data_IF_928735235180
#
_entry.id   IF_928735235180
#
_cell.length_a   1.000
_cell.length_b   1.000
_cell.length_c   1.000
_cell.angle_alpha   90.00
_cell.angle_beta   90.00
_cell.angle_gamma   90.00
#
_symmetry.space_group_name_H-M   'P 1'
#
loop_
_entity.id
_entity.type
_entity.pdbx_description
1 polymer ?
#
# COMPACT_ATOMS: atom_id res chain seq x y z
N UNK A 1 52.23 -45.97 26.87
CA UNK A 1 51.98 -45.04 26.49
C UNK A 1 50.33 -45.69 25.56
N UNK A 2 49.51 -45.05 26.15
CA UNK A 2 47.96 -45.36 25.66
C UNK A 2 47.53 -44.52 24.50
N UNK A 3 47.03 -45.30 23.05
CA UNK A 3 46.96 -45.09 21.84
C UNK A 3 45.09 -44.43 21.95
N UNK A 4 44.87 -43.58 21.87
CA UNK A 4 43.51 -43.33 21.82
C UNK A 4 42.97 -43.23 20.46
N UNK A 5 42.24 -44.36 20.20
CA UNK A 5 41.18 -44.37 18.69
C UNK A 5 40.13 -43.77 18.20
N UNK A 6 40.92 -42.46 17.44
CA UNK A 6 39.37 -41.44 17.29
C UNK A 6 39.00 -41.75 15.81
N UNK A 7 39.79 -42.84 15.79
CA UNK A 7 38.91 -42.88 13.96
C UNK A 7 37.05 -43.44 14.06
N UNK A 8 36.61 -43.25 15.13
CA UNK A 8 35.22 -43.30 15.91
C UNK A 8 34.52 -42.44 15.84
N UNK A 9 35.44 -41.67 16.11
CA UNK A 9 34.47 -39.84 16.08
C UNK A 9 35.04 -39.29 15.57
N UNK A 10 35.52 -39.87 14.45
CA UNK A 10 35.54 -38.57 12.98
C UNK A 10 34.92 -39.23 11.81
N UNK A 11 34.37 -40.40 12.09
CA UNK A 11 33.57 -40.89 11.23
C UNK A 11 32.22 -40.49 10.74
N UNK A 12 31.52 -39.40 9.57
CA UNK A 12 30.94 -38.70 9.44
C UNK A 12 29.57 -39.22 8.93
N UNK A 13 29.44 -40.98 8.66
CA UNK A 13 28.56 -41.91 8.23
C UNK A 13 27.73 -41.87 10.30
N UNK A 14 28.29 -41.56 10.98
CA UNK A 14 28.03 -42.28 12.65
C UNK A 14 27.57 -40.80 13.55
N UNK A 15 27.75 -40.05 13.21
CA UNK A 15 27.59 -38.46 13.69
C UNK A 15 26.37 -38.02 13.14
N UNK A 16 24.80 -37.49 14.19
CA UNK A 16 23.95 -36.65 13.29
C UNK A 16 24.41 -34.93 13.05
N UNK A 17 24.41 -35.15 11.71
CA UNK A 17 24.54 -33.76 11.15
C UNK A 17 23.51 -32.58 11.38
N UNK A 18 23.98 -31.91 12.35
CA UNK A 18 23.43 -30.77 13.04
C UNK A 18 24.13 -29.30 12.21
N UNK A 19 23.42 -28.83 11.30
CA UNK A 19 23.70 -27.20 10.89
C UNK A 19 23.39 -26.26 12.39
N UNK A 20 24.51 -25.22 12.54
CA UNK A 20 24.73 -24.48 13.04
C UNK A 20 24.51 -23.22 12.32
N UNK A 21 24.18 -22.27 12.71
CA UNK A 21 24.40 -20.90 12.36
C UNK A 21 24.83 -20.04 13.82
N UNK A 22 26.02 -19.11 13.43
CA UNK A 22 26.48 -18.37 14.21
C UNK A 22 25.66 -16.95 13.87
N UNK A 23 24.99 -16.36 15.23
CA UNK A 23 24.20 -15.21 14.86
C UNK A 23 25.29 -14.15 15.84
N UNK A 24 24.41 -12.85 15.70
CA UNK A 24 24.85 -11.69 16.27
C UNK A 24 24.12 -11.77 17.95
N UNK A 25 23.76 -12.57 17.90
CA UNK A 25 22.73 -13.09 19.28
C UNK A 25 22.99 -14.41 20.09
N UNK A 26 24.46 -15.62 19.38
CA UNK A 26 24.77 -16.20 19.38
C UNK A 26 24.72 -17.80 18.91
N UNK A 27 24.70 -19.21 19.45
CA UNK A 27 24.50 -20.21 18.85
C UNK A 27 23.36 -20.34 18.44
N UNK A 28 22.39 -20.53 16.75
CA UNK A 28 21.11 -21.10 16.41
C UNK A 28 21.37 -22.47 16.31
N UNK A 29 20.77 -23.60 16.54
CA UNK A 29 21.27 -24.94 16.11
C UNK A 29 19.59 -25.25 15.07
N UNK A 30 19.95 -25.38 14.10
CA UNK A 30 18.89 -25.67 12.91
C UNK A 30 18.37 -26.56 13.32
N UNK A 31 16.29 -26.92 13.41
CA UNK A 31 15.46 -27.93 13.45
C UNK A 31 16.06 -28.27 12.22
N UNK A 32 15.69 -30.13 12.03
CA UNK A 32 16.05 -30.73 11.12
C UNK A 32 14.20 -30.57 10.02
N UNK A 33 13.55 -30.43 10.63
CA UNK A 33 11.92 -29.06 9.84
C UNK A 33 12.14 -28.34 10.08
N UNK A 34 11.99 -27.75 9.58
CA UNK A 34 11.49 -25.86 9.39
C UNK A 34 10.50 -26.13 8.60
N UNK A 35 9.39 -25.84 9.13
CA UNK A 35 7.98 -25.46 8.71
C UNK A 35 8.31 -23.39 7.83
N UNK A 36 8.38 -23.79 6.42
CA UNK A 36 7.88 -23.26 5.70
C UNK A 36 7.13 -21.93 5.82
N UNK A 37 8.17 -20.79 6.34
CA UNK A 37 6.84 -20.00 5.97
C UNK A 37 6.16 -19.70 5.26
N UNK A 38 4.95 -20.07 4.50
CA UNK A 38 4.25 -19.65 2.97
C UNK A 38 3.59 -18.01 3.87
N UNK A 39 3.87 -17.21 3.02
CA UNK A 39 2.76 -15.50 3.16
C UNK A 39 1.42 -16.22 2.40
N UNK A 40 1.54 -16.93 1.29
CA UNK A 40 0.68 -17.47 0.45
C UNK A 40 -0.60 -17.87 1.78
N UNK A 41 -0.08 -18.81 2.26
CA UNK A 41 -0.70 -20.08 3.44
C UNK A 41 -1.67 -19.11 4.92
N UNK A 42 -0.75 -18.23 5.11
CA UNK A 42 -0.94 -17.18 6.31
C UNK A 42 -1.62 -16.37 5.79
N UNK A 43 -1.24 -15.16 4.86
CA UNK A 43 -2.68 -14.19 4.20
C UNK A 43 -4.11 -15.13 3.54
N UNK A 44 -3.86 -16.43 3.01
CA UNK A 44 -5.10 -16.28 2.19
C UNK A 44 -6.10 -17.27 3.30
N UNK A 45 -5.69 -17.75 4.31
CA UNK A 45 -6.21 -18.87 5.09
C UNK A 45 -7.17 -18.19 6.16
N UNK A 46 -6.73 -16.95 6.40
CA UNK A 46 -7.73 -15.84 7.13
C UNK A 46 -7.82 -14.72 6.15
N UNK A 47 -9.69 -15.00 7.16
CA UNK A 47 -10.60 -13.99 6.20
C UNK A 47 -10.45 -12.28 6.90
N UNK A 48 -9.96 -12.51 7.93
CA UNK A 48 -9.49 -10.75 8.80
C UNK A 48 -8.62 -10.05 7.82
N UNK A 49 -7.82 -10.97 6.61
CA UNK A 49 -6.63 -10.23 5.91
C UNK A 49 -7.60 -9.49 4.36
N UNK A 50 -7.45 -8.31 3.99
CA UNK A 50 -7.70 -7.94 2.90
C UNK A 50 -6.74 -7.39 2.17
N UNK A 51 -6.72 -7.80 0.80
CA UNK A 51 -5.99 -7.54 -0.38
C UNK A 51 -6.22 -5.81 -1.26
N UNK A 52 -5.41 -5.41 -0.98
CA UNK A 52 -5.18 -3.55 -1.02
C UNK A 52 -4.76 -3.83 -2.41
N UNK A 53 -5.20 -3.08 -3.67
CA UNK A 53 -4.89 -3.07 -4.84
C UNK A 53 -4.99 -1.62 -4.95
N UNK A 54 -3.03 -0.57 -5.28
CA UNK A 54 -3.36 0.93 -5.23
C UNK A 54 -3.42 1.39 -6.55
N UNK A 55 -5.02 1.96 -6.38
CA UNK A 55 -5.43 2.74 -7.62
C UNK A 55 -4.72 3.57 -7.95
N UNK A 56 -4.48 3.85 -9.19
CA UNK A 56 -3.37 5.28 -10.26
C UNK A 56 -4.52 5.84 -11.05
N UNK A 57 -4.81 7.18 -11.30
CA UNK A 57 -5.05 7.86 -12.17
C UNK A 57 -4.21 7.40 -13.70
N UNK A 58 -5.30 7.45 -14.33
CA UNK A 58 -4.31 7.24 -16.02
C UNK A 58 -3.30 8.62 -16.25
N UNK A 59 -2.44 7.77 -17.22
CA UNK A 59 -1.38 8.59 -17.62
C UNK A 59 -0.98 9.96 -17.85
N UNK A 60 -0.14 10.42 -17.20
CA UNK A 60 0.36 11.84 -17.28
C UNK A 60 -0.23 12.81 -16.25
N UNK A 61 -0.47 11.95 -14.59
CA UNK A 61 -0.97 12.67 -13.99
C UNK A 61 0.13 12.43 -12.37
N UNK A 62 1.05 11.77 -12.15
CA UNK A 62 1.78 11.43 -11.52
C UNK A 62 1.30 10.26 -10.29
N UNK A 63 2.13 10.54 -9.32
CA UNK A 63 1.89 9.40 -7.73
C UNK A 63 1.61 10.45 -6.71
N UNK A 64 0.22 10.42 -6.42
CA UNK A 64 -0.46 11.27 -5.32
C UNK A 64 -1.59 10.55 -4.37
N UNK A 65 -1.22 11.12 -3.13
CA UNK A 65 -2.12 10.49 -2.05
C UNK A 65 -3.43 10.76 -2.03
N UNK A 66 -4.62 10.18 -1.99
CA UNK A 66 -6.29 10.71 -1.70
C UNK A 66 -5.95 12.12 -0.74
N UNK A 67 -5.38 13.22 -0.53
CA UNK A 67 -5.32 13.79 0.26
C UNK A 67 -5.46 15.21 -0.41
N UNK A 68 -4.52 14.75 -1.53
CA UNK A 68 -4.61 15.88 -2.67
C UNK A 68 -5.83 16.45 -3.41
N UNK A 69 -5.91 17.42 -3.19
CA UNK A 69 -7.37 18.52 -3.31
C UNK A 69 -7.25 19.11 -5.27
N UNK A 70 -5.96 19.37 -5.15
CA UNK A 70 -6.12 19.93 -7.12
C UNK A 70 -4.51 19.71 -7.23
N UNK A 71 -4.62 19.54 -8.78
CA UNK A 71 -3.07 19.19 -9.51
C UNK A 71 -2.73 20.22 -10.21
N UNK A 72 -1.61 21.17 -9.73
CA UNK A 72 -1.26 22.39 -10.93
C UNK A 72 -0.16 21.95 -11.79
N UNK A 73 -0.74 21.65 -13.16
CA UNK A 73 0.24 21.85 -13.85
C UNK A 73 1.07 22.68 -14.30
N UNK A 74 2.09 23.03 -14.73
CA UNK A 74 2.82 24.43 -15.33
C UNK A 74 3.56 23.69 -16.13
N UNK A 75 3.63 24.65 -17.31
CA UNK A 75 4.20 24.73 -18.41
C UNK A 75 5.19 25.65 -18.35
N UNK A 76 6.97 25.11 -18.43
CA UNK A 76 7.53 26.26 -18.75
C UNK A 76 8.11 26.47 -20.12
N UNK A 77 8.68 27.78 -20.24
CA UNK A 77 9.27 28.32 -21.91
C UNK A 77 10.32 27.52 -22.52
N UNK A 78 10.47 26.98 -21.31
CA UNK A 78 12.20 25.72 -22.27
C UNK A 78 11.24 24.41 -22.24
N UNK A 79 9.84 24.17 -22.07
CA UNK A 79 8.64 22.87 -22.57
C UNK A 79 8.97 22.04 -21.47
N UNK A 80 9.39 22.08 -20.21
CA UNK A 80 9.52 21.12 -18.76
C UNK A 80 8.33 21.57 -18.53
N UNK A 81 7.73 20.51 -17.97
CA UNK A 81 6.33 20.05 -17.17
C UNK A 81 6.23 19.76 -16.01
N UNK A 82 6.03 20.63 -14.88
CA UNK A 82 5.67 20.22 -13.76
C UNK A 82 4.56 19.71 -13.08
N UNK A 83 4.26 19.18 -12.45
CA UNK A 83 2.92 18.77 -11.59
C UNK A 83 2.91 19.23 -10.00
N UNK A 84 2.55 19.96 -9.74
CA UNK A 84 2.30 20.95 -8.18
C UNK A 84 1.51 20.43 -7.44
N UNK A 85 0.92 19.07 -6.53
CA UNK A 85 0.29 18.77 -5.81
C UNK A 85 -0.24 19.57 -5.09
N UNK A 86 -1.50 20.30 -5.24
CA UNK A 86 -1.81 20.90 -4.04
C UNK A 86 -2.93 20.03 -2.69
N UNK A 87 -2.83 20.77 -1.58
CA UNK A 87 -3.65 19.88 -0.15
C UNK A 87 -4.37 21.38 0.24
N UNK A 88 -5.45 21.07 0.43
CA UNK A 88 -6.40 21.81 0.82
C UNK A 88 -6.05 22.85 2.33
N UNK A 89 -4.63 22.42 3.12
CA UNK A 89 -4.22 23.23 4.21
C UNK A 89 -3.26 24.08 3.73
N UNK A 90 -2.46 23.89 2.54
CA UNK A 90 -1.44 24.28 1.83
C UNK A 90 -1.31 25.95 1.97
N UNK A 91 -2.81 26.74 2.41
CA UNK A 91 -2.59 28.44 2.65
C UNK A 91 -1.43 28.32 3.90
N UNK A 92 -1.44 27.68 5.00
CA UNK A 92 -1.35 27.55 6.22
C UNK A 92 0.57 27.09 5.91
N UNK A 93 0.77 26.59 4.72
CA UNK A 93 2.40 26.07 4.44
C UNK A 93 3.11 26.84 2.90
N UNK A 94 3.98 27.41 3.07
CA UNK A 94 4.48 27.71 1.75
C UNK A 94 4.81 26.47 0.76
N UNK A 95 3.94 26.70 -0.66
CA UNK A 95 4.14 25.51 -1.63
C UNK A 95 4.75 25.83 -2.72
N UNK A 96 5.04 27.62 -2.85
CA UNK A 96 5.49 28.16 -4.03
C UNK A 96 6.73 28.87 -3.26
N UNK A 97 7.47 28.95 -4.21
CA UNK A 97 8.99 29.75 -3.43
C UNK A 97 8.66 31.42 -2.87
N UNK A 98 7.70 32.34 -4.02
CA UNK A 98 7.60 33.30 -3.74
C UNK A 98 6.42 34.07 -3.93
N UNK A 99 5.94 32.97 -3.03
CA UNK A 99 3.98 33.33 -2.94
C UNK A 99 3.46 32.24 -2.19
N UNK A 100 2.01 32.70 -1.24
CA UNK A 100 1.37 31.83 -0.45
C UNK A 100 0.18 31.86 -0.93
N UNK A 101 -0.33 30.14 -1.29
CA UNK A 101 -1.50 30.46 -1.29
C UNK A 101 -2.46 30.59 -0.47
N UNK A 102 -4.02 31.12 -0.96
CA UNK A 102 -4.81 32.17 0.06
C UNK A 102 -6.30 31.25 0.44
N UNK A 103 -6.72 30.44 1.10
CA UNK A 103 -8.10 30.10 1.57
C UNK A 103 -8.82 30.45 0.19
N UNK A 104 -9.20 31.32 -0.19
CA UNK A 104 -9.98 32.07 -0.85
C UNK A 104 -9.17 31.35 -2.61
N UNK A 105 -8.36 30.92 -2.99
CA UNK A 105 -7.50 30.68 -3.93
C UNK A 105 -7.65 28.90 -3.74
N UNK A 106 -8.17 28.93 -2.93
CA UNK A 106 -8.35 27.34 -2.99
C UNK A 106 -9.57 26.39 -3.01
N UNK A 107 -10.59 27.65 -2.93
CA UNK A 107 -12.11 27.57 -2.86
C UNK A 107 -12.75 26.58 -4.03
N UNK A 108 -12.03 26.55 -5.21
CA UNK A 108 -12.46 25.89 -6.52
C UNK A 108 -11.08 25.34 -6.91
N UNK A 109 -11.42 24.93 -8.20
CA UNK A 109 -10.64 24.72 -9.55
C UNK A 109 -9.99 25.79 -10.35
N UNK A 110 -11.11 26.86 -10.48
CA UNK A 110 -10.88 28.05 -11.30
C UNK A 110 -10.43 28.91 -10.75
N UNK A 111 -10.88 29.15 -9.17
CA UNK A 111 -10.08 30.10 -8.52
C UNK A 111 -8.37 29.96 -8.17
N UNK A 112 -8.13 28.67 -8.22
CA UNK A 112 -6.87 28.43 -8.14
C UNK A 112 -6.37 28.38 -9.36
N UNK A 113 -6.64 28.29 -10.41
CA UNK A 113 -5.74 28.60 -11.87
C UNK A 113 -5.77 30.33 -11.68
N UNK A 114 -6.71 30.98 -11.84
CA UNK A 114 -6.85 32.10 -11.86
C UNK A 114 -5.86 32.84 -10.71
N UNK A 115 -5.95 32.39 -9.93
CA UNK A 115 -4.59 33.09 -9.32
C UNK A 115 -3.25 32.66 -9.42
N UNK A 116 -3.22 31.61 -9.80
CA UNK A 116 -1.54 30.77 -10.57
C UNK A 116 -1.08 32.01 -12.01
N UNK A 117 -2.55 32.14 -12.54
CA UNK A 117 -2.01 32.90 -13.41
C UNK A 117 -2.10 34.14 -13.09
N UNK A 118 -2.44 34.55 -12.35
CA UNK A 118 -1.88 36.17 -11.78
C UNK A 118 -0.65 36.30 -11.30
N UNK A 119 -0.42 35.04 -10.44
CA UNK A 119 0.78 34.99 -10.29
C UNK A 119 2.09 34.88 -11.12
N UNK A 120 1.65 34.27 -12.28
CA UNK A 120 2.64 34.36 -13.63
C UNK A 120 2.56 35.41 -14.27
N UNK A 121 1.74 36.06 -14.59
CA UNK A 121 1.87 37.90 -14.83
C UNK A 121 2.37 38.51 -14.03
N UNK A 122 2.55 38.44 -12.45
CA UNK A 122 2.84 39.26 -11.71
C UNK A 122 4.66 38.76 -12.41
N UNK A 123 5.15 37.74 -12.85
CA UNK A 123 6.08 37.61 -12.54
C UNK A 123 7.03 36.26 -11.30
N UNK A 124 6.12 36.70 -10.66
CA UNK A 124 6.02 35.25 -9.41
C UNK A 124 5.75 34.03 -9.65
N UNK A 125 5.75 33.56 -10.81
CA UNK A 125 5.75 32.24 -10.79
C UNK A 125 6.26 32.26 -12.61
N UNK A 126 7.22 31.72 -12.43
CA UNK A 126 7.37 31.12 -14.22
C UNK A 126 6.92 30.03 -14.63
N UNK A 127 6.12 30.56 -15.45
CA UNK A 127 5.34 29.42 -16.35
C UNK A 127 4.69 30.12 -17.40
N UNK A 128 4.08 29.14 -18.47
CA UNK A 128 3.59 29.95 -19.80
C UNK A 128 2.39 29.74 -19.88
N UNK A 129 1.89 28.64 -19.17
CA UNK A 129 0.34 28.02 -19.28
C UNK A 129 0.36 26.87 -17.83
N UNK A 130 -0.90 27.27 -17.12
CA UNK A 130 -1.52 26.43 -16.29
C UNK A 130 -2.47 26.01 -16.28
N UNK A 131 -2.73 24.47 -16.12
CA UNK A 131 -3.84 24.07 -16.21
C UNK A 131 -3.83 23.11 -14.68
N UNK A 132 -5.19 23.26 -13.95
CA UNK A 132 -5.59 23.00 -12.70
C UNK A 132 -7.01 21.38 -12.88
N UNK A 133 -6.12 20.50 -12.45
CA UNK A 133 -7.04 19.26 -11.87
C UNK A 133 -7.82 19.13 -10.72
N UNK A 134 -8.95 19.05 -10.81
CA UNK A 134 -9.51 18.66 -9.55
C UNK A 134 -9.24 17.03 -9.12
N UNK A 135 -8.83 17.01 -8.22
CA UNK A 135 -8.34 15.54 -8.22
C UNK A 135 -9.32 14.68 -7.66
N UNK A 136 -10.51 15.34 -6.86
CA UNK A 136 -11.98 14.67 -6.69
C UNK A 136 -12.43 13.94 -7.95
N UNK A 137 -12.59 15.44 -8.96
CA UNK A 137 -13.22 14.55 -10.22
C UNK A 137 -11.89 13.36 -10.61
N UNK A 138 -10.96 14.10 -11.01
CA UNK A 138 -10.12 12.85 -11.49
C UNK A 138 -10.32 11.42 -10.84
N UNK A 139 -10.43 11.09 -9.94
CA UNK A 139 -10.79 9.96 -8.90
C UNK A 139 -12.16 9.65 -9.15
N UNK A 140 -12.91 10.05 -9.68
CA UNK A 140 -14.42 9.77 -9.65
C UNK A 140 -14.31 9.76 -11.54
N UNK A 141 -13.41 10.19 -12.51
CA UNK A 141 -13.84 9.90 -13.49
C UNK A 141 -12.78 8.25 -13.98
N UNK A 142 -11.80 8.00 -12.96
CA UNK A 142 -11.03 6.99 -12.81
C UNK A 142 -11.58 5.95 -12.32
N UNK A 143 -12.12 5.80 -11.44
CA UNK A 143 -12.65 4.61 -10.39
C UNK A 143 -14.12 4.83 -9.90
N UNK A 144 -14.95 5.96 -10.89
CA UNK A 144 -16.47 6.10 -9.98
C UNK A 144 -17.39 5.11 -10.26
N UNK A 145 -17.08 4.12 -10.64
CA UNK A 145 -17.97 3.01 -10.42
C UNK A 145 -18.01 2.08 -9.76
N UNK A 146 -17.03 1.94 -8.84
CA UNK A 146 -17.13 0.68 -8.13
C UNK A 146 -16.12 1.00 -6.61
N UNK A 147 -15.71 1.73 -6.17
CA UNK A 147 -15.03 2.36 -5.53
C UNK A 147 -15.40 3.34 -4.04
N UNK A 148 -16.68 3.79 -4.31
CA UNK A 148 -17.26 4.83 -3.76
C UNK A 148 -17.54 4.71 -1.50
N UNK A 149 -17.16 3.05 -1.36
CA UNK A 149 -17.08 2.59 -0.06
C UNK A 149 -15.44 2.90 0.29
N UNK A 150 -15.28 3.92 1.41
CA UNK A 150 -14.35 3.41 1.98
C UNK A 150 -14.13 2.48 3.39
N UNK A 151 -13.10 1.50 3.33
CA UNK A 151 -13.13 0.95 4.28
C UNK A 151 -11.84 1.37 5.46
N UNK A 152 -12.67 1.68 6.57
CA UNK A 152 -11.23 1.94 7.20
C UNK A 152 -11.07 0.05 8.26
N UNK A 153 -9.32 0.10 8.34
CA UNK A 153 -8.67 -1.04 8.80
C UNK A 153 -8.70 -0.94 10.40
N UNK A 154 -9.63 -1.62 10.84
CA UNK A 154 -9.72 -1.86 12.50
C UNK A 154 -8.07 -2.49 12.98
N UNK A 155 -7.76 -1.84 13.76
CA UNK A 155 -6.68 -2.20 14.43
C UNK A 155 -7.43 -3.62 15.45
N UNK A 156 -6.42 -5.02 15.11
CA UNK A 156 -6.84 -5.82 15.75
C UNK A 156 -4.93 -6.89 16.80
N UNK A 157 -5.40 -7.00 18.06
CA UNK A 157 -4.20 -7.51 18.62
C UNK A 157 -3.71 -8.74 17.66
N UNK A 158 -2.68 -8.99 17.99
CA UNK A 158 -1.65 -10.41 17.03
C UNK A 158 -2.48 -11.67 17.66
N UNK A 159 -2.92 -11.82 19.09
CA UNK A 159 -3.87 -13.14 19.43
C UNK A 159 -4.85 -13.14 18.86
N UNK A 160 -5.89 -12.07 18.90
CA UNK A 160 -7.05 -12.36 18.26
C UNK A 160 -6.96 -12.43 16.28
N UNK A 161 -6.15 -11.97 15.74
CA UNK A 161 -5.71 -12.51 14.50
C UNK A 161 -5.58 -13.82 14.20
N UNK A 162 -4.63 -14.14 15.18
CA UNK A 162 -4.12 -15.91 14.51
C UNK A 162 -5.01 -17.06 15.37
N UNK A 163 -5.65 -16.22 16.09
CA UNK A 163 -6.26 -17.26 16.97
C UNK A 163 -8.17 -17.14 16.73
N UNK A 164 -8.79 -16.01 16.94
CA UNK A 164 -10.08 -15.83 16.51
C UNK A 164 -10.29 -15.54 15.32
N UNK A 165 -9.25 -15.16 14.01
CA UNK A 165 -9.53 -14.76 12.68
C UNK A 165 -9.19 -16.26 12.15
N UNK A 166 -8.32 -17.16 12.05
CA UNK A 166 -8.61 -18.64 12.01
C UNK A 166 -9.81 -19.56 12.35
N UNK A 167 -10.40 -19.36 13.29
CA UNK A 167 -12.05 -20.12 13.89
C UNK A 167 -12.58 -19.19 13.20
N UNK A 168 -12.95 -18.44 12.68
CA UNK A 168 -14.15 -17.24 12.00
C UNK A 168 -13.80 -17.84 10.85
N UNK A 169 -12.74 -17.89 10.15
CA UNK A 169 -12.40 -18.15 8.46
C UNK A 169 -13.00 -19.42 8.45
N UNK A 170 -12.62 -20.65 9.62
CA UNK A 170 -13.54 -21.84 9.08
C UNK A 170 -14.70 -21.70 9.89
N UNK A 171 -15.29 -21.06 10.53
CA UNK A 171 -16.57 -20.96 10.59
C UNK A 171 -17.31 -20.92 9.06
N UNK A 172 -16.44 -19.46 8.87
CA UNK A 172 -17.38 -18.71 7.03
C UNK A 172 -17.37 -19.80 6.19
N UNK A 173 -15.99 -20.58 6.08
CA UNK A 173 -16.04 -21.65 5.14
C UNK A 173 -17.12 -22.83 5.27
N UNK A 174 -17.10 -23.65 6.35
CA UNK A 174 -18.04 -24.17 6.48
C UNK A 174 -19.73 -24.08 6.10
N UNK A 175 -20.26 -22.46 6.00
CA UNK A 175 -21.52 -21.99 5.74
C UNK A 175 -21.26 -21.60 4.38
N UNK A 176 -20.23 -21.41 4.10
CA UNK A 176 -20.46 -20.97 2.43
C UNK A 176 -20.50 -22.35 1.90
N UNK A 177 -19.86 -23.41 2.20
CA UNK A 177 -20.14 -24.64 2.15
C UNK A 177 -21.35 -25.55 1.80
N UNK A 178 -22.06 -25.09 2.97
CA UNK A 178 -23.06 -25.74 2.97
C UNK A 178 -24.46 -24.52 1.78
N UNK A 179 -23.91 -23.52 1.84
CA UNK A 179 -24.90 -22.52 1.18
C UNK A 179 -25.00 -22.95 -0.30
N UNK A 180 -23.22 -23.30 -0.94
CA UNK A 180 -23.05 -23.66 -2.61
C UNK A 180 -23.32 -25.31 -2.54
N UNK A 181 -23.79 -25.79 -1.12
CA UNK A 181 -24.07 -27.32 -1.72
C UNK A 181 -25.89 -27.37 -2.14
N UNK A 182 -26.69 -26.26 -1.01
CA UNK A 182 -27.86 -26.15 -1.39
C UNK A 182 -28.28 -25.52 -3.05
N UNK A 183 -27.65 -24.68 -3.18
CA UNK A 183 -27.48 -23.88 -4.95
C UNK A 183 -27.57 -25.05 -5.70
N UNK A 184 -26.42 -25.63 -5.54
CA UNK A 184 -26.09 -26.79 -6.40
C UNK A 184 -27.44 -27.99 -6.28
N UNK A 185 -28.23 -28.02 -5.41
CA UNK A 185 -29.81 -28.76 -5.23
C UNK A 185 -30.81 -28.33 -6.01
N UNK A 186 -30.66 -26.77 -6.14
CA UNK A 186 -31.48 -25.71 -6.78
C UNK A 186 -31.55 -26.03 -8.32
N UNK A 187 -30.64 -25.71 -8.81
CA UNK A 187 -30.09 -25.67 -9.99
C UNK A 187 -30.21 -27.39 -10.99
N UNK A 188 -29.93 -28.11 -10.35
CA UNK A 188 -30.29 -29.54 -10.83
C UNK A 188 -31.80 -30.24 -11.06
N UNK A 189 -33.02 -29.31 -10.44
CA UNK A 189 -33.69 -29.15 -10.63
C UNK A 189 -34.45 -28.77 -11.93
#
# INVERSE_FOLDING_TARGET
MNRVKLDKLLNPQKVKMNLVLSTSHGKYVVKERIDRWDPVFDFFNNHMTASIIPMRPKEGVGYYGSDVKYLAKLHTEDGYKKTVPIYANDYNYPRFEKFRLTEESLSSSEALQEFLLDQAINGRLQCVDVEVIDAGQLRKYNYGHGFDKSFEAKYYSWIFYVVIGKLLTTWSNIRLYLINRKHKKANKS
#
